data_IF_838123636870
#
_entry.id   IF_838123636870
#
_cell.length_a   1.000
_cell.length_b   1.000
_cell.length_c   1.000
_cell.angle_alpha   90.00
_cell.angle_beta   90.00
_cell.angle_gamma   90.00
#
_symmetry.space_group_name_H-M   'P 1'
#
loop_
_entity.id
_entity.type
_entity.pdbx_description
1 polymer ?
#
# COMPACT_ATOMS: atom_id res chain seq x y z
N UNK A 1 40.74 -8.51 11.18
CA UNK A 1 41.20 -8.23 12.19
C UNK A 1 40.87 -6.88 12.43
N UNK A 2 40.55 -6.55 13.56
CA UNK A 2 40.44 -4.69 14.04
C UNK A 2 41.43 -3.91 13.82
N UNK A 3 41.59 -2.66 13.89
CA UNK A 3 42.65 -1.54 13.51
C UNK A 3 43.41 -1.62 15.24
N UNK A 4 42.17 -1.74 16.48
CA UNK A 4 43.03 -2.10 17.62
C UNK A 4 43.44 -3.12 18.07
N UNK A 5 42.58 -4.30 17.86
CA UNK A 5 43.79 -6.13 17.86
C UNK A 5 44.70 -5.30 16.77
N UNK A 6 44.81 -5.59 16.27
CA UNK A 6 46.11 -5.11 15.44
C UNK A 6 46.90 -4.15 15.54
N UNK A 7 47.16 -3.39 16.69
CA UNK A 7 47.74 -2.71 17.13
C UNK A 7 47.72 -2.72 18.12
N UNK A 8 47.33 -3.49 19.07
CA UNK A 8 47.72 -4.19 19.94
C UNK A 8 49.13 -5.19 20.31
N UNK A 9 48.52 -6.26 19.29
CA UNK A 9 49.50 -7.36 18.33
C UNK A 9 50.61 -6.71 17.78
N UNK A 10 50.64 -5.79 17.23
CA UNK A 10 51.66 -4.93 16.53
C UNK A 10 52.65 -4.56 18.42
N UNK A 11 51.99 -4.21 18.99
CA UNK A 11 52.68 -3.36 19.95
C UNK A 11 53.30 -4.45 20.86
N UNK A 12 53.18 -5.62 21.06
CA UNK A 12 53.39 -6.94 22.13
C UNK A 12 54.27 -7.39 21.30
N UNK A 13 54.39 -7.62 19.60
CA UNK A 13 55.39 -8.26 18.76
C UNK A 13 56.50 -7.17 19.18
N UNK A 14 56.47 -5.74 18.68
CA UNK A 14 57.47 -5.06 18.90
C UNK A 14 58.14 -4.99 20.06
N UNK A 15 57.37 -4.94 21.14
CA UNK A 15 58.13 -5.26 22.43
C UNK A 15 59.09 -6.81 22.83
N UNK A 16 58.18 -7.52 22.10
CA UNK A 16 59.33 -9.34 21.99
C UNK A 16 60.58 -9.01 21.33
N UNK A 17 60.59 -8.03 20.25
CA UNK A 17 61.65 -7.79 19.48
C UNK A 17 62.34 -7.30 20.21
N UNK A 18 62.13 -5.94 21.37
CA UNK A 18 63.09 -5.11 22.08
C UNK A 18 63.64 -6.05 22.89
N UNK A 19 62.86 -7.22 23.79
CA UNK A 19 63.07 -7.70 25.20
C UNK A 19 63.88 -9.04 24.50
N UNK A 20 63.80 -9.59 23.06
CA UNK A 20 64.96 -10.41 22.45
C UNK A 20 66.27 -9.80 22.39
N UNK A 21 66.36 -8.62 22.15
CA UNK A 21 67.73 -8.15 22.15
C UNK A 21 68.45 -7.21 23.16
N UNK A 22 67.30 -7.22 24.20
CA UNK A 22 68.33 -6.11 25.28
C UNK A 22 68.15 -6.98 26.57
N UNK A 23 67.15 -8.09 26.94
CA UNK A 23 66.92 -8.40 28.24
C UNK A 23 67.29 -10.00 28.11
N UNK A 24 66.58 -11.14 27.70
CA UNK A 24 66.54 -12.70 27.90
C UNK A 24 65.26 -12.83 26.64
N UNK A 25 65.88 -14.30 25.98
CA UNK A 25 65.06 -14.68 25.20
C UNK A 25 63.45 -15.51 26.14
N UNK A 26 63.81 -16.02 27.08
CA UNK A 26 63.03 -15.80 27.56
C UNK A 26 61.07 -14.91 27.81
N UNK A 27 62.08 -14.00 28.13
CA UNK A 27 61.08 -12.82 28.07
C UNK A 27 60.50 -12.18 26.76
N UNK A 28 61.22 -12.61 25.61
CA UNK A 28 60.63 -12.85 23.94
C UNK A 28 59.58 -13.45 23.63
N UNK A 29 60.14 -14.60 24.25
CA UNK A 29 59.02 -15.75 24.11
C UNK A 29 57.58 -15.85 25.07
N UNK A 30 57.52 -15.04 26.06
CA UNK A 30 56.72 -14.14 26.71
C UNK A 30 56.15 -13.21 25.86
N UNK A 31 56.32 -12.37 25.53
CA UNK A 31 55.33 -11.06 24.94
C UNK A 31 54.97 -11.68 23.46
N UNK A 32 56.00 -13.39 23.16
CA UNK A 32 54.82 -13.51 21.83
C UNK A 32 53.95 -14.34 22.13
N UNK A 33 53.58 -14.92 23.04
CA UNK A 33 52.58 -15.67 23.56
C UNK A 33 52.02 -14.88 23.82
N UNK A 34 51.65 -13.64 24.62
CA UNK A 34 51.12 -12.43 24.92
C UNK A 34 50.48 -12.45 23.52
N UNK A 35 51.09 -11.67 22.66
CA UNK A 35 50.89 -11.16 21.24
C UNK A 35 49.61 -12.08 20.71
N UNK A 36 49.72 -13.58 20.39
CA UNK A 36 48.85 -14.52 20.20
C UNK A 36 48.82 -14.98 20.72
N UNK A 37 47.84 -14.39 22.15
CA UNK A 37 46.22 -14.53 22.77
C UNK A 37 45.59 -13.53 22.86
N UNK A 38 46.07 -12.19 22.91
CA UNK A 38 45.76 -11.33 22.56
C UNK A 38 44.93 -11.27 20.99
N UNK A 39 45.56 -11.84 20.17
CA UNK A 39 44.97 -11.64 18.70
C UNK A 39 43.89 -12.84 18.65
N UNK A 40 43.60 -13.92 19.04
CA UNK A 40 42.56 -15.08 19.49
C UNK A 40 41.66 -14.35 20.38
N UNK A 41 42.00 -13.89 21.68
CA UNK A 41 41.23 -13.34 22.07
C UNK A 41 40.19 -12.49 22.70
N UNK A 42 40.66 -11.05 21.91
CA UNK A 42 40.09 -9.96 21.40
C UNK A 42 39.61 -10.06 19.80
N UNK A 43 37.72 -9.88 20.31
CA UNK A 43 37.24 -9.55 19.07
C UNK A 43 36.38 -8.04 19.12
N UNK A 44 35.78 -7.80 18.38
CA UNK A 44 34.96 -6.51 18.28
C UNK A 44 33.70 -6.34 17.43
N UNK A 45 32.77 -6.02 17.94
CA UNK A 45 31.45 -6.26 17.12
C UNK A 45 30.89 -4.82 16.63
N UNK A 46 30.39 -4.94 15.54
CA UNK A 46 29.74 -3.52 14.67
C UNK A 46 28.48 -2.96 15.85
N UNK A 47 28.26 -2.08 15.77
CA UNK A 47 26.78 -1.74 16.58
C UNK A 47 25.47 -2.50 15.88
N UNK A 48 25.77 -3.22 14.76
CA UNK A 48 24.51 -3.84 14.01
C UNK A 48 24.66 -5.39 13.88
N UNK A 49 26.20 -5.41 15.11
CA UNK A 49 26.25 -7.01 14.73
C UNK A 49 25.98 -8.14 16.53
N UNK A 50 25.37 -8.73 16.19
CA UNK A 50 25.32 -9.35 17.81
C UNK A 50 26.50 -11.03 17.22
N UNK A 51 27.29 -11.65 17.83
CA UNK A 51 27.92 -12.59 18.38
C UNK A 51 27.40 -13.50 19.19
N UNK A 52 26.92 -14.55 18.92
CA UNK A 52 26.44 -15.60 19.99
C UNK A 52 27.28 -16.34 19.94
N UNK A 53 27.81 -17.04 21.60
CA UNK A 53 29.38 -17.81 22.54
C UNK A 53 28.43 -18.49 22.61
N UNK A 54 29.12 -19.57 22.40
CA UNK A 54 29.25 -21.02 22.88
C UNK A 54 30.30 -21.36 23.46
N UNK A 55 30.39 -22.02 25.30
CA UNK A 55 31.15 -22.14 25.84
C UNK A 55 31.33 -23.65 26.17
N UNK A 56 31.54 -24.66 25.75
CA UNK A 56 31.87 -26.19 25.76
C UNK A 56 30.37 -26.93 25.05
N UNK A 57 29.97 -26.00 24.30
CA UNK A 57 28.66 -26.14 23.71
C UNK A 57 27.72 -26.09 24.44
N UNK A 58 27.66 -25.02 25.56
CA UNK A 58 26.79 -24.41 25.97
C UNK A 58 26.41 -22.85 25.94
N UNK A 59 25.32 -22.70 25.72
CA UNK A 59 25.04 -20.89 25.47
C UNK A 59 25.58 -20.03 26.98
N UNK A 60 26.51 -19.37 26.12
CA UNK A 60 27.16 -18.33 27.60
C UNK A 60 26.81 -17.01 27.60
N UNK A 61 26.55 -16.23 26.59
CA UNK A 61 26.19 -15.06 26.22
C UNK A 61 26.38 -14.55 24.66
N UNK A 62 25.07 -13.77 24.66
CA UNK A 62 25.28 -12.96 23.56
C UNK A 62 25.89 -11.81 23.41
N UNK A 63 26.85 -10.84 22.77
CA UNK A 63 27.20 -10.08 22.74
C UNK A 63 27.27 -9.11 21.83
N UNK A 64 27.02 -7.94 22.05
CA UNK A 64 26.20 -6.64 21.45
C UNK A 64 27.62 -5.60 20.87
N UNK A 65 27.83 -4.41 20.08
CA UNK A 65 28.56 -3.83 20.06
C UNK A 65 29.60 -3.31 21.17
N UNK A 66 31.09 -3.39 20.36
CA UNK A 66 32.02 -3.26 21.68
C UNK A 66 32.90 -4.03 21.46
N UNK A 67 34.34 -3.66 22.50
CA UNK A 67 35.18 -4.82 22.53
C UNK A 67 35.28 -5.73 23.69
N UNK A 68 34.86 -7.09 23.35
CA UNK A 68 34.98 -8.19 24.22
C UNK A 68 35.95 -9.37 23.98
N UNK A 69 35.92 -9.88 25.05
CA UNK A 69 37.26 -10.87 25.08
C UNK A 69 36.39 -11.83 25.35
N UNK A 70 37.19 -13.42 24.26
CA UNK A 70 36.71 -14.90 24.20
C UNK A 70 38.07 -15.80 24.80
N UNK A 71 37.81 -16.93 25.18
CA UNK A 71 38.75 -17.25 26.02
C UNK A 71 39.21 -18.47 24.55
N UNK A 72 40.38 -18.32 24.17
CA UNK A 72 40.31 -19.07 22.87
C UNK A 72 40.31 -20.96 23.08
N UNK A 73 39.96 -21.81 22.27
CA UNK A 73 39.71 -22.66 22.44
C UNK A 73 38.23 -23.57 23.36
N UNK A 74 37.92 -22.82 24.34
CA UNK A 74 36.68 -22.90 25.29
C UNK A 74 35.08 -22.21 24.42
N UNK A 75 35.52 -21.35 24.05
CA UNK A 75 34.81 -20.20 23.41
C UNK A 75 34.86 -20.57 22.32
N UNK A 76 33.48 -20.99 21.65
CA UNK A 76 32.99 -20.57 19.82
C UNK A 76 32.39 -20.17 19.88
N UNK A 77 32.52 -18.77 18.77
CA UNK A 77 31.74 -18.18 17.94
C UNK A 77 30.78 -18.79 17.24
N UNK A 78 29.56 -18.97 17.25
CA UNK A 78 28.50 -20.27 16.29
C UNK A 78 27.89 -19.24 15.27
N UNK A 79 27.73 -18.01 15.80
CA UNK A 79 26.58 -17.29 14.63
C UNK A 79 26.87 -15.92 15.19
N UNK A 80 27.56 -14.85 13.47
CA UNK A 80 27.08 -13.95 13.59
C UNK A 80 25.81 -13.13 12.98
N UNK A 81 25.34 -12.65 14.18
CA UNK A 81 23.65 -12.01 13.68
C UNK A 81 23.75 -10.01 13.23
N UNK A 82 23.18 -9.86 12.08
CA UNK A 82 23.18 -8.63 11.67
C UNK A 82 21.72 -8.29 12.66
N UNK A 83 21.07 -7.49 13.17
CA UNK A 83 19.90 -6.94 13.73
C UNK A 83 19.65 -5.87 12.91
N UNK A 84 20.19 -5.30 11.59
CA UNK A 84 19.32 -4.70 11.26
C UNK A 84 17.80 -4.73 10.20
N UNK A 85 17.26 -4.53 9.67
CA UNK A 85 16.24 -4.58 8.79
C UNK A 85 16.75 -5.36 7.40
N UNK A 86 15.99 -6.44 7.33
CA UNK A 86 16.83 -6.83 6.20
C UNK A 86 15.32 -7.16 5.20
N UNK A 87 15.49 -6.83 3.82
CA UNK A 87 14.57 -7.32 3.30
C UNK A 87 14.54 -8.02 2.13
N UNK A 88 14.15 -9.64 2.20
CA UNK A 88 14.02 -10.84 0.86
C UNK A 88 12.41 -10.59 0.42
N UNK A 89 12.83 -10.68 -1.20
CA UNK A 89 11.62 -10.53 -2.41
C UNK A 89 11.58 -12.46 -2.31
N UNK A 90 10.46 -12.77 -2.41
CA UNK A 90 9.91 -13.84 -2.98
C UNK A 90 8.53 -13.78 -3.38
N UNK A 91 8.33 -14.74 -4.43
CA UNK A 91 7.22 -14.91 -5.02
C UNK A 91 6.34 -16.29 -4.76
N UNK A 92 5.01 -15.91 -5.37
CA UNK A 92 4.41 -17.26 -5.21
C UNK A 92 3.88 -17.18 -6.98
N UNK A 93 4.61 -18.64 -7.46
CA UNK A 93 4.08 -18.52 -9.35
C UNK A 93 2.82 -19.61 -9.50
N UNK A 94 2.48 -19.57 -10.44
CA UNK A 94 0.78 -20.36 -10.66
C UNK A 94 0.00 -20.79 -9.27
N UNK A 95 -0.19 -19.49 -8.37
CA UNK A 95 -0.81 -20.22 -7.10
C UNK A 95 -2.56 -20.06 -7.43
N UNK A 96 -3.21 -20.54 -7.33
CA UNK A 96 -4.88 -20.36 -7.56
C UNK A 96 -5.26 -19.49 -6.34
N UNK A 97 -6.21 -18.87 -7.03
CA UNK A 97 -6.87 -18.03 -6.15
C UNK A 97 -8.40 -18.50 -5.55
N UNK A 98 -9.40 -18.69 -4.41
CA UNK A 98 -10.26 -19.16 -4.16
C UNK A 98 -11.19 -18.87 -5.42
N UNK A 99 -11.44 -18.49 -6.50
CA UNK A 99 -12.49 -18.49 -7.76
C UNK A 99 -11.85 -20.00 -8.99
N UNK A 100 -10.45 -19.88 -8.51
CA UNK A 100 -9.47 -20.74 -9.57
C UNK A 100 -8.69 -20.39 -10.21
N UNK A 101 -8.54 -19.09 -10.33
CA UNK A 101 -7.84 -18.15 -11.28
C UNK A 101 -6.63 -18.39 -10.99
N UNK A 102 -5.43 -18.61 -11.94
CA UNK A 102 -4.22 -18.97 -11.50
C UNK A 102 -3.37 -17.83 -11.60
N UNK A 103 -2.35 -17.08 -10.64
CA UNK A 103 -2.10 -16.05 -10.55
C UNK A 103 -0.52 -15.79 -9.92
N UNK A 104 0.00 -14.97 -10.28
CA UNK A 104 1.21 -14.92 -9.69
C UNK A 104 1.93 -14.06 -8.97
N UNK A 105 2.59 -14.13 -7.81
CA UNK A 105 2.32 -12.57 -7.04
C UNK A 105 3.68 -12.24 -6.15
N UNK A 106 4.43 -11.63 -6.61
CA UNK A 106 5.46 -11.12 -6.20
C UNK A 106 5.07 -10.47 -5.04
N UNK A 107 5.54 -10.47 -3.70
CA UNK A 107 5.73 -9.24 -2.64
C UNK A 107 6.96 -9.44 -1.85
N UNK A 108 7.39 -8.21 -0.91
CA UNK A 108 8.62 -8.26 -0.24
C UNK A 108 8.31 -8.05 1.41
N UNK A 109 9.00 -9.04 1.99
CA UNK A 109 9.15 -9.25 3.24
C UNK A 109 10.52 -8.06 4.27
N UNK A 110 10.17 -7.44 4.93
CA UNK A 110 10.87 -6.41 6.17
C UNK A 110 11.19 -6.97 6.73
N UNK A 111 12.39 -7.65 7.88
CA UNK A 111 12.28 -8.23 8.87
C UNK A 111 13.69 -7.91 9.62
N UNK A 112 13.68 -8.30 10.47
CA UNK A 112 14.84 -8.25 11.41
C UNK A 112 14.63 -8.52 12.23
N UNK A 113 16.02 -9.19 13.09
CA UNK A 113 16.63 -10.30 14.37
C UNK A 113 16.23 -9.72 15.83
N UNK A 114 15.53 -9.84 16.78
CA UNK A 114 15.30 -9.25 17.81
C UNK A 114 15.95 -9.95 19.10
N UNK A 115 16.03 -11.47 18.87
CA UNK A 115 16.48 -12.43 19.50
C UNK A 115 17.48 -12.97 18.68
N UNK A 116 18.83 -12.52 18.95
CA UNK A 116 20.08 -13.54 18.39
C UNK A 116 20.35 -14.82 18.60
N UNK A 117 19.65 -15.04 19.63
CA UNK A 117 19.61 -16.22 20.71
C UNK A 117 19.40 -17.53 19.47
N UNK A 118 18.37 -16.98 19.54
CA UNK A 118 16.83 -17.86 19.20
C UNK A 118 17.21 -18.26 17.63
N UNK A 119 17.42 -17.07 17.28
CA UNK A 119 17.63 -17.45 15.53
C UNK A 119 19.02 -18.00 15.46
N UNK A 120 20.15 -17.98 16.30
CA UNK A 120 20.98 -18.85 15.91
C UNK A 120 21.41 -20.28 16.32
N UNK A 121 19.87 -20.86 17.43
CA UNK A 121 19.91 -22.07 18.03
C UNK A 121 18.84 -22.47 17.60
N UNK A 122 17.71 -21.68 17.28
CA UNK A 122 16.54 -22.63 17.23
C UNK A 122 16.48 -23.26 15.40
N UNK A 123 16.93 -22.40 14.68
CA UNK A 123 17.05 -22.90 13.00
C UNK A 123 18.28 -22.88 12.47
N UNK A 124 18.88 -23.73 11.44
CA UNK A 124 19.79 -23.61 10.81
C UNK A 124 20.70 -22.62 9.72
N UNK A 125 19.44 -22.00 9.17
CA UNK A 125 19.25 -21.19 8.38
C UNK A 125 18.30 -20.04 8.42
N UNK A 126 17.88 -19.16 9.24
CA UNK A 126 17.12 -18.62 9.20
C UNK A 126 16.36 -17.72 8.03
N UNK A 127 16.99 -17.04 7.62
CA UNK A 127 17.09 -16.08 6.11
C UNK A 127 16.31 -17.47 5.05
N UNK A 128 16.84 -18.46 4.95
CA UNK A 128 16.39 -19.84 3.92
C UNK A 128 14.96 -19.73 4.42
N UNK A 129 14.32 -20.13 5.73
CA UNK A 129 13.66 -20.24 6.36
C UNK A 129 12.46 -19.31 6.59
N UNK A 130 12.99 -17.98 6.52
CA UNK A 130 11.97 -16.88 6.13
C UNK A 130 11.38 -16.84 4.41
N UNK A 131 11.82 -16.79 4.17
CA UNK A 131 11.58 -17.29 2.22
C UNK A 131 10.94 -18.46 2.45
N UNK A 132 10.99 -19.23 2.36
CA UNK A 132 10.01 -20.50 2.26
C UNK A 132 8.96 -20.34 3.22
N UNK A 133 8.69 -20.16 4.35
CA UNK A 133 7.61 -19.32 4.86
C UNK A 133 6.58 -18.43 4.89
N UNK A 134 7.41 -17.33 3.83
CA UNK A 134 7.07 -16.24 3.53
C UNK A 134 6.47 -17.15 1.99
N UNK A 135 6.71 -17.83 0.93
CA UNK A 135 5.81 -18.38 -0.12
C UNK A 135 5.50 -18.83 0.21
N UNK A 136 4.83 -19.67 1.59
CA UNK A 136 3.95 -20.38 2.07
C UNK A 136 2.73 -19.94 2.47
N UNK A 137 3.14 -19.12 2.92
CA UNK A 137 2.01 -18.02 4.06
C UNK A 137 1.14 -17.32 2.59
N UNK A 138 1.97 -16.80 2.07
CA UNK A 138 1.65 -15.61 0.13
C UNK A 138 0.69 -16.93 -0.14
N UNK A 139 0.71 -18.20 -0.26
CA UNK A 139 0.04 -19.41 -1.41
C UNK A 139 -1.23 -19.60 -0.59
N UNK A 140 -1.22 -19.71 0.84
CA UNK A 140 -2.57 -19.90 2.01
C UNK A 140 -3.15 -18.67 1.66
N UNK A 141 -2.85 -17.33 1.41
CA UNK A 141 -3.10 -16.18 1.09
C UNK A 141 -4.10 -16.43 -0.07
N UNK A 142 -3.24 -16.45 -0.74
CA UNK A 142 -3.84 -16.15 -2.32
C UNK A 142 -4.95 -17.40 -2.27
N UNK A 143 -4.53 -19.00 -1.96
CA UNK A 143 -5.98 -19.72 -1.85
C UNK A 143 -7.07 -19.34 -1.18
N UNK A 144 -6.97 -18.68 0.01
CA UNK A 144 -8.09 -17.99 0.72
C UNK A 144 -8.74 -16.98 0.24
N UNK A 145 -8.31 -16.43 -0.49
CA UNK A 145 -8.82 -15.27 -0.94
C UNK A 145 -9.29 -15.22 -2.78
N UNK A 146 -10.12 -14.14 -2.54
CA UNK A 146 -10.90 -13.63 -4.31
C UNK A 146 -9.97 -13.17 -4.82
N UNK A 147 -9.54 -13.10 -6.37
CA UNK A 147 -8.91 -12.25 -7.18
C UNK A 147 -9.07 -10.62 -6.47
N UNK A 148 -10.41 -10.35 -6.84
CA UNK A 148 -10.65 -9.18 -6.77
C UNK A 148 -10.25 -8.83 -5.54
N UNK A 149 -10.23 -9.20 -4.26
CA UNK A 149 -10.53 -8.84 -2.99
C UNK A 149 -8.52 -8.20 -3.23
N UNK A 150 -7.81 -9.23 -3.86
CA UNK A 150 -6.41 -8.95 -3.84
C UNK A 150 -6.14 -7.91 -4.83
N UNK A 151 -6.50 -7.38 -5.55
CA UNK A 151 -6.45 -6.22 -6.21
C UNK A 151 -7.37 -5.30 -5.86
N UNK A 152 -7.74 -5.02 -4.90
CA UNK A 152 -8.79 -4.13 -4.08
C UNK A 152 -8.05 -3.77 -2.76
N UNK A 153 -8.06 -4.56 -2.12
CA UNK A 153 -7.65 -4.43 -0.43
C UNK A 153 -6.37 -4.98 -0.46
N UNK A 154 -5.55 -4.56 -1.13
CA UNK A 154 -3.98 -4.69 -0.68
C UNK A 154 -3.46 -4.89 0.30
N UNK A 155 -3.94 -3.88 1.23
CA UNK A 155 -3.21 -3.29 2.37
C UNK A 155 -4.09 -4.07 3.84
N UNK A 156 -5.01 -4.78 3.62
CA UNK A 156 -5.78 -5.83 4.52
C UNK A 156 -4.83 -6.97 4.16
N UNK A 157 -4.09 -7.64 2.98
CA UNK A 157 -3.82 -8.27 2.69
C UNK A 157 -2.18 -8.28 2.93
N UNK A 158 -1.86 -7.80 2.87
CA UNK A 158 -0.24 -6.69 3.10
C UNK A 158 -0.15 -7.70 4.88
N UNK A 159 -1.16 -6.55 5.86
CA UNK A 159 -1.56 -6.87 7.24
C UNK A 159 -2.01 -8.23 7.76
N UNK A 160 -2.69 -8.94 6.69
CA UNK A 160 -2.93 -10.62 7.36
C UNK A 160 -1.66 -11.53 7.28
N UNK A 161 -1.02 -11.12 5.79
CA UNK A 161 0.30 -11.30 5.73
C UNK A 161 1.55 -11.49 6.96
N UNK A 162 1.40 -10.34 6.93
CA UNK A 162 2.55 -9.57 8.15
C UNK A 162 2.24 -10.49 9.50
N UNK A 163 1.13 -10.28 9.70
CA UNK A 163 0.62 -11.28 11.24
C UNK A 163 0.57 -12.73 10.82
N UNK A 164 0.28 -13.57 9.74
CA UNK A 164 0.81 -15.00 9.56
C UNK A 164 2.41 -15.28 9.71
N UNK A 165 3.02 -14.42 8.81
CA UNK A 165 4.73 -14.75 8.71
C UNK A 165 5.23 -14.80 10.15
N UNK A 166 4.85 -13.64 10.80
CA UNK A 166 5.09 -13.02 11.68
C UNK A 166 5.31 -13.84 13.32
N UNK A 167 3.55 -14.92 13.45
CA UNK A 167 3.43 -15.84 13.76
C UNK A 167 4.85 -17.10 13.87
N UNK A 168 4.82 -17.24 12.89
CA UNK A 168 5.64 -18.55 11.92
C UNK A 168 7.09 -18.26 12.73
N UNK A 169 7.39 -17.03 12.72
CA UNK A 169 8.94 -17.32 12.69
C UNK A 169 8.83 -16.33 13.85
N UNK A 170 7.78 -15.94 15.01
CA UNK A 170 8.51 -15.51 16.45
C UNK A 170 8.95 -16.44 16.94
N UNK A 171 8.78 -17.61 17.45
CA UNK A 171 9.89 -18.31 17.82
C UNK A 171 11.17 -18.73 17.21
N UNK A 172 11.27 -18.30 16.59
CA UNK A 172 12.93 -18.13 16.19
C UNK A 172 13.24 -16.52 16.61
N UNK A 173 12.81 -15.71 16.70
CA UNK A 173 13.46 -14.61 17.34
C UNK A 173 13.39 -13.38 16.27
N UNK A 174 12.85 -13.52 14.90
CA UNK A 174 12.58 -12.87 14.10
C UNK A 174 11.22 -11.94 14.43
N UNK A 175 11.15 -10.78 13.90
CA UNK A 175 10.26 -10.06 13.58
C UNK A 175 9.91 -9.40 12.25
N UNK A 176 8.38 -9.39 11.81
CA UNK A 176 8.33 -9.04 10.50
C UNK A 176 7.83 -7.60 10.73
N UNK A 177 8.43 -6.77 9.99
CA UNK A 177 8.18 -5.45 10.04
C UNK A 177 7.21 -4.67 9.12
N UNK A 178 7.44 -5.59 7.85
CA UNK A 178 5.89 -5.21 7.19
C UNK A 178 6.39 -5.95 5.91
N UNK A 179 4.91 -5.96 5.09
CA UNK A 179 4.93 -7.43 3.57
C UNK A 179 4.09 -6.76 3.32
N UNK A 180 5.04 -6.49 1.50
CA UNK A 180 4.54 -5.35 1.03
C UNK A 180 4.44 -6.42 -0.70
N UNK A 181 2.83 -6.63 -0.71
CA UNK A 181 2.53 -7.16 -2.15
C UNK A 181 3.22 -6.06 -3.59
N UNK A 182 4.00 -6.84 -4.28
CA UNK A 182 4.45 -5.51 -5.28
C UNK A 182 3.17 -5.68 -6.49
N UNK A 183 3.33 -6.69 -7.05
CA UNK A 183 2.37 -7.30 -7.99
C UNK A 183 1.67 -8.35 -8.09
N UNK A 184 0.78 -8.37 -8.67
CA UNK A 184 -0.19 -9.52 -9.21
C UNK A 184 -0.11 -9.89 -10.61
N UNK A 185 0.32 -10.23 -11.17
CA UNK A 185 -0.05 -11.19 -12.70
C UNK A 185 -1.01 -12.14 -12.62
N UNK A 186 -2.02 -11.41 -13.71
CA UNK A 186 -2.98 -12.87 -14.37
C UNK A 186 -3.00 -12.86 -15.83
N UNK A 187 -3.30 -14.03 -16.13
CA UNK A 187 -3.08 -14.65 -17.75
C UNK A 187 -3.72 -13.88 -18.53
N UNK A 188 -2.71 -13.34 -19.53
CA UNK A 188 -3.70 -12.37 -20.68
C UNK A 188 -4.80 -12.52 -20.83
N UNK A 189 -5.12 -13.92 -21.36
CA UNK A 189 -6.52 -14.44 -21.68
C UNK A 189 -7.80 -14.06 -20.59
N UNK A 190 -6.98 -13.75 -19.30
CA UNK A 190 -8.07 -13.43 -17.81
C UNK A 190 -8.03 -11.68 -18.09
N UNK A 191 -7.15 -11.39 -18.80
CA UNK A 191 -7.26 -9.91 -18.15
C UNK A 191 -8.34 -9.49 -19.59
N UNK A 192 -8.42 -10.21 -20.59
CA UNK A 192 -9.45 -9.37 -21.80
C UNK A 192 -10.74 -9.70 -21.40
N UNK A 193 -11.00 -10.78 -20.55
CA UNK A 193 -12.10 -10.98 -19.93
C UNK A 193 -12.79 -10.28 -18.95
N UNK A 194 -11.99 -9.84 -18.17
CA UNK A 194 -12.11 -9.35 -16.72
C UNK A 194 -12.34 -7.66 -17.20
N UNK A 195 -11.32 -6.94 -18.08
CA UNK A 195 -11.46 -5.90 -18.39
C UNK A 195 -12.60 -5.53 -19.60
N UNK A 196 -13.28 -6.58 -20.30
CA UNK A 196 -14.66 -6.40 -20.60
C UNK A 196 -15.83 -6.47 -19.44
N UNK A 197 -15.75 -7.55 -18.65
CA UNK A 197 -16.31 -7.40 -17.36
C UNK A 197 -16.84 -6.03 -16.21
N UNK A 198 -15.42 -5.63 -16.41
CA UNK A 198 -15.45 -3.85 -15.63
C UNK A 198 -16.36 -3.17 -16.60
N UNK A 199 -15.69 -3.06 -17.74
CA UNK A 199 -16.43 -2.23 -18.54
C UNK A 199 -17.96 -1.88 -18.53
N UNK A 200 -18.43 -3.69 -19.10
CA UNK A 200 -20.07 -3.66 -18.95
C UNK A 200 -20.57 -3.27 -17.51
N UNK A 201 -20.17 -3.57 -16.42
CA UNK A 201 -20.52 -2.93 -15.06
C UNK A 201 -20.25 -1.54 -14.93
N UNK A 202 -19.06 -1.01 -15.13
CA UNK A 202 -19.65 0.44 -15.24
C UNK A 202 -19.92 1.47 -15.94
N UNK A 203 -20.03 1.05 -17.14
CA UNK A 203 -21.44 1.26 -17.94
C UNK A 203 -23.14 1.19 -17.58
N UNK A 204 -23.04 -0.12 -16.77
CA UNK A 204 -24.31 -0.18 -16.26
C UNK A 204 -24.72 0.61 -15.26
N UNK A 205 -23.24 0.70 -14.61
CA UNK A 205 -23.50 1.84 -13.05
C UNK A 205 -23.40 3.50 -14.21
N UNK A 206 -22.89 3.94 -15.00
CA UNK A 206 -23.13 4.96 -15.53
C UNK A 206 -24.61 5.22 -16.16
N UNK A 207 -25.52 3.93 -16.66
CA UNK A 207 -26.53 4.22 -17.05
C UNK A 207 -27.55 4.15 -16.21
N UNK A 208 -27.34 3.70 -14.71
CA UNK A 208 -28.38 3.41 -13.66
C UNK A 208 -28.24 4.96 -12.92
N UNK A 209 -26.91 5.91 -13.04
CA UNK A 209 -26.80 6.85 -12.32
C UNK A 209 -27.63 8.00 -13.18
N UNK A 210 -27.38 7.59 -14.42
CA UNK A 210 -28.10 8.58 -15.94
C UNK A 210 -29.52 8.91 -15.31
N UNK A 211 -30.16 7.49 -15.13
CA UNK A 211 -31.55 6.88 -15.25
C UNK A 211 -32.31 7.78 -13.96
N UNK A 212 -31.53 7.62 -12.73
CA UNK A 212 -31.60 8.25 -11.57
C UNK A 212 -31.45 9.51 -11.32
N UNK A 213 -30.57 10.29 -12.37
CA UNK A 213 -30.42 11.76 -12.88
C UNK A 213 -32.07 12.29 -13.01
N UNK A 214 -32.15 11.69 -14.41
CA UNK A 214 -33.52 11.74 -15.20
C UNK A 214 -34.64 11.73 -14.10
N UNK A 215 -34.81 10.61 -13.53
CA UNK A 215 -36.19 10.87 -12.66
C UNK A 215 -36.10 12.09 -11.39
N UNK A 216 -34.65 12.29 -10.97
CA UNK A 216 -34.96 13.43 -9.99
C UNK A 216 -34.90 14.73 -10.81
N UNK A 217 -34.42 14.53 -12.20
CA UNK A 217 -34.58 15.78 -13.10
C UNK A 217 -36.00 16.00 -13.49
N UNK A 218 -36.88 15.01 -13.57
CA UNK A 218 -38.64 14.64 -14.01
C UNK A 218 -39.15 15.00 -12.92
N UNK A 219 -38.68 14.92 -11.51
CA UNK A 219 -39.67 15.15 -10.25
C UNK A 219 -39.63 16.76 -10.44
N UNK A 220 -38.50 17.28 -10.41
CA UNK A 220 -38.12 18.28 -10.37
C UNK A 220 -39.22 19.40 -11.31
N UNK A 221 -39.39 18.65 -12.90
CA UNK A 221 -40.14 19.78 -13.92
C UNK A 221 -41.19 19.72 -13.20
N UNK A 222 -41.51 18.59 -12.93
CA UNK A 222 -43.28 18.10 -12.45
C UNK A 222 -43.37 19.37 -11.15
N UNK A 223 -42.53 19.33 -10.19
CA UNK A 223 -42.57 20.39 -9.03
C UNK A 223 -43.04 22.04 -9.53
N UNK A 224 -42.19 22.03 -10.76
CA UNK A 224 -42.00 23.42 -11.47
C UNK A 224 -42.93 24.00 -11.99
N UNK A 225 -43.35 23.10 -12.85
CA UNK A 225 -44.94 23.14 -13.59
C UNK A 225 -46.01 23.28 -12.51
N UNK A 226 -46.24 22.84 -11.17
CA UNK A 226 -47.41 22.88 -10.33
C UNK A 226 -47.13 24.28 -9.73
N UNK A 227 -46.24 24.89 -10.17
CA UNK A 227 -45.77 26.13 -9.49
C UNK A 227 -46.02 27.42 -10.58
N UNK A 228 -45.59 26.79 -11.79
CA UNK A 228 -46.12 27.72 -12.84
C UNK A 228 -47.63 27.68 -13.33
N UNK A 229 -48.18 26.37 -13.12
CA UNK A 229 -49.64 26.61 -12.79
C UNK A 229 -50.50 27.53 -12.40
N UNK A 230 -49.95 27.75 -11.11
CA UNK A 230 -50.75 28.98 -10.53
C UNK A 230 -50.47 30.12 -10.64
N UNK A 231 -48.86 30.66 -11.73
CA UNK A 231 -48.56 31.75 -12.04
C UNK A 231 -48.09 32.17 -13.44
N UNK A 232 -49.44 32.29 -14.25
CA UNK A 232 -48.64 32.54 -15.94
C UNK A 232 -47.86 33.45 -16.79
N UNK A 233 -47.69 34.24 -15.69
CA UNK A 233 -46.71 35.68 -16.20
C UNK A 233 -45.17 35.14 -15.52
N UNK A 234 -45.07 34.40 -14.44
CA UNK A 234 -43.72 33.90 -14.02
C UNK A 234 -43.16 32.85 -15.10
N UNK A 235 -44.69 31.97 -15.88
CA UNK A 235 -43.82 31.22 -16.97
C UNK A 235 -43.49 31.77 -18.20
N UNK A 236 -44.05 32.75 -18.51
CA UNK A 236 -43.33 33.45 -19.82
C UNK A 236 -42.00 34.23 -19.36
N UNK A 237 -42.06 34.84 -17.94
CA UNK A 237 -40.43 35.67 -17.81
C UNK A 237 -39.17 34.41 -17.36
N UNK A 238 -39.40 33.50 -17.13
CA UNK A 238 -38.91 32.21 -17.56
C UNK A 238 -38.27 31.79 -18.49
N UNK A 239 -39.55 31.69 -19.56
CA UNK A 239 -39.58 31.48 -21.30
C UNK A 239 -38.51 32.24 -21.65
N UNK A 240 -38.82 33.95 -21.11
CA UNK A 240 -38.02 34.55 -21.91
C UNK A 240 -36.39 34.36 -21.34
N UNK A 241 -36.01 34.01 -20.10
CA UNK A 241 -34.67 34.02 -19.61
C UNK A 241 -34.00 32.83 -19.94
N UNK A 242 -35.10 31.97 -20.47
CA UNK A 242 -34.06 30.78 -21.19
C UNK A 242 -33.64 31.22 -22.50
N UNK A 243 -34.16 31.91 -23.19
CA UNK A 243 -33.99 32.29 -24.30
C UNK A 243 -32.89 33.60 -24.48
N UNK A 244 -32.77 34.54 -23.26
CA UNK A 244 -31.58 35.05 -23.17
C UNK A 244 -30.68 34.45 -22.65
N UNK A 245 -30.19 33.43 -21.88
CA UNK A 245 -29.25 32.57 -21.57
C UNK A 245 -28.74 31.69 -22.55
N UNK A 246 -29.31 31.34 -23.48
CA UNK A 246 -29.55 30.43 -24.44
C UNK A 246 -28.55 31.18 -25.43
N UNK A 247 -28.66 32.77 -25.85
CA UNK A 247 -28.54 33.73 -26.96
C UNK A 247 -27.13 34.03 -26.39
N UNK A 248 -27.29 34.33 -25.07
CA UNK A 248 -26.06 34.97 -25.07
C UNK A 248 -24.42 34.03 -24.76
N UNK A 249 -24.68 32.93 -24.06
CA UNK A 249 -24.37 31.97 -24.43
C UNK A 249 -23.22 30.97 -25.68
N UNK A 250 -24.27 30.89 -26.50
CA UNK A 250 -23.95 30.04 -27.64
C UNK A 250 -24.28 30.80 -29.11
N UNK A 251 -24.37 32.16 -29.31
CA UNK A 251 -25.13 33.05 -30.27
C UNK A 251 -25.67 32.10 -31.25
N UNK A 252 -26.59 30.95 -30.62
CA UNK A 252 -27.27 30.47 -32.01
C UNK A 252 -28.41 30.62 -31.97
N UNK A 253 -29.00 30.63 -32.82
CA UNK A 253 -30.23 31.27 -33.77
C UNK A 253 -31.43 29.95 -33.44
N UNK A 254 -32.57 30.67 -32.54
CA UNK A 254 -33.73 30.14 -31.91
C UNK A 254 -34.35 30.00 -33.10
N UNK A 255 -34.68 28.52 -33.47
CA UNK A 255 -36.07 28.24 -34.23
C UNK A 255 -37.03 28.05 -33.24
N UNK A 256 -38.12 28.98 -33.70
CA UNK A 256 -39.52 28.89 -32.66
C UNK A 256 -40.91 28.59 -33.45
N UNK A 257 -41.61 27.69 -33.29
CA UNK A 257 -42.55 27.83 -33.86
C UNK A 257 -43.90 29.17 -33.73
N UNK A 258 -44.52 29.60 -34.93
CA UNK A 258 -45.73 30.84 -34.27
C UNK A 258 -46.12 31.25 -33.48
N UNK A 259 -47.08 29.39 -32.94
CA UNK A 259 -47.66 29.35 -32.24
C UNK A 259 -46.77 29.66 -30.91
N UNK A 260 -46.02 29.38 -30.70
CA UNK A 260 -44.82 29.59 -29.30
C UNK A 260 -44.58 31.03 -29.30
N UNK A 261 -44.21 31.74 -30.31
CA UNK A 261 -44.00 33.19 -30.70
C UNK A 261 -45.32 33.74 -30.22
N UNK A 262 -46.60 33.76 -30.20
CA UNK A 262 -47.81 34.43 -30.12
C UNK A 262 -48.56 34.01 -28.51
N UNK A 263 -47.92 33.15 -27.73
CA UNK A 263 -48.04 32.99 -26.32
C UNK A 263 -46.97 33.25 -25.25
N UNK A 264 -46.25 33.86 -26.44
CA UNK A 264 -44.86 34.99 -24.97
C UNK A 264 -45.08 36.38 -25.64
N UNK A 265 -46.38 36.95 -26.79
CA UNK A 265 -46.27 37.83 -26.86
C UNK A 265 -47.08 38.58 -25.88
N UNK A 266 -46.89 39.74 -24.90
CA UNK A 266 -47.58 39.72 -23.63
C UNK A 266 -48.85 41.11 -24.28
N UNK A 267 -48.64 41.19 -25.84
CA UNK A 267 -49.92 41.95 -26.35
C UNK A 267 -50.83 41.37 -27.03
N UNK A 268 -50.54 40.10 -27.29
CA UNK A 268 -51.96 39.49 -27.59
C UNK A 268 -52.52 38.68 -26.24
N UNK A 269 -52.00 38.67 -24.73
CA UNK A 269 -52.71 38.07 -24.20
C UNK A 269 -53.05 39.67 -22.78
N UNK A 270 -52.87 40.91 -23.22
CA UNK A 270 -53.66 42.00 -22.98
C UNK A 270 -54.57 42.89 -23.66
N UNK A 271 -54.51 42.62 -25.13
CA UNK A 271 -55.67 42.51 -26.44
C UNK A 271 -56.68 41.48 -25.67
N UNK A 272 -56.70 40.42 -25.86
CA UNK A 272 -57.81 39.30 -25.66
C UNK A 272 -58.77 39.91 -23.91
N UNK A 273 -57.42 40.41 -23.40
CA UNK A 273 -58.00 40.52 -21.84
C UNK A 273 -59.07 41.60 -21.94
N UNK A 274 -58.64 43.05 -22.81
CA UNK A 274 -59.16 43.87 -23.13
C UNK A 274 -60.75 44.08 -24.32
N UNK A 275 -60.56 42.74 -24.80
CA UNK A 275 -61.87 42.20 -25.63
C UNK A 275 -62.76 41.76 -24.91
N UNK A 276 -62.16 40.79 -23.88
CA UNK A 276 -63.21 40.40 -22.78
C UNK A 276 -64.01 41.13 -22.01
N UNK A 277 -63.06 42.38 -21.55
CA UNK A 277 -63.80 43.21 -20.72
C UNK A 277 -64.43 44.47 -21.30
N UNK A 278 -64.71 44.52 -22.52
CA UNK A 278 -65.69 45.51 -23.13
C UNK A 278 -66.95 44.60 -23.45
N UNK A 279 -67.66 44.54 -22.46
CA UNK A 279 -69.06 43.45 -22.42
C UNK A 279 -69.58 44.53 -23.85
N UNK A 280 -70.19 43.55 -24.43
CA UNK A 280 -71.36 44.32 -25.50
C UNK A 280 -72.30 45.01 -24.87
N UNK A 281 -72.35 46.36 -25.39
CA UNK A 281 -73.14 47.08 -25.23
C UNK A 281 -75.01 46.77 -26.13
N UNK A 282 -76.01 46.68 -25.48
CA UNK A 282 -77.22 46.37 -25.50
C UNK A 282 -77.83 46.17 -27.18
N UNK A 283 -78.64 44.83 -27.16
CA UNK A 283 -79.29 45.34 -28.43
C UNK A 283 -80.94 45.62 -28.02
N UNK A 284 -81.40 46.60 -29.08
CA UNK A 284 -83.03 47.03 -28.54
C UNK A 284 -83.59 46.18 -28.17
N UNK A 285 -84.66 46.18 -27.50
CA UNK A 285 -85.89 45.91 -27.54
C UNK A 285 -87.24 46.01 -28.58
N UNK A 286 -87.21 44.89 -29.00
CA UNK A 286 -88.82 44.97 -29.68
C UNK A 286 -89.72 44.42 -29.28
N UNK A 287 -90.92 45.22 -29.26
CA UNK A 287 -92.43 44.77 -28.75
C UNK A 287 -92.98 43.48 -28.73
#
# INVERSE_FOLDING_TARGET
MNSITAFLVFVCIAASLAAGRWLNPSAAALFFVAAILIALSLKMANAWEKFVILRMGKLQSVRGAGLFLIIPVIDNIVAVIDVRIQTTAFNAEQALTKDTVPVNVDAIIFWHVHDAEKAALAITNYREAIDRVAQTSLREMIGSSLLAALLSDRKEADAQLKIDIGQKTAPWGISVSSVEIRDVAIPVALQDAMSRQAQAEREKQARMILGSAEAAIAGRFVEAAEIYAGHPVALQLRAMNIIYETTKERGATILMPTSMVDSVNPSAATLALAVVGKGIPGAPGAG
#
